data_IF_065316634589
#
_entry.id   IF_065316634589
#
_cell.length_a   1.000
_cell.length_b   1.000
_cell.length_c   1.000
_cell.angle_alpha   90.00
_cell.angle_beta   90.00
_cell.angle_gamma   90.00
#
_symmetry.space_group_name_H-M   'P 1'
#
loop_
_entity.id
_entity.type
_entity.pdbx_description
1 polymer ?
#
# COMPACT_ATOMS: atom_id res chain seq x y z
N UNK A 1 0.25 5.85 -6.69
CA UNK A 1 1.39 6.18 -8.29
C UNK A 1 1.80 5.96 -8.91
N UNK A 2 0.99 4.04 -9.21
CA UNK A 2 0.77 3.47 -10.25
C UNK A 2 -0.01 3.90 -11.28
N UNK A 3 -1.35 4.45 -10.02
CA UNK A 3 -2.69 4.97 -11.23
C UNK A 3 -2.27 6.41 -11.70
N UNK A 4 -2.10 7.27 -10.64
CA UNK A 4 -2.18 8.57 -11.20
C UNK A 4 -0.61 9.47 -11.34
N UNK A 5 0.17 8.42 -10.98
CA UNK A 5 1.21 9.49 -10.16
C UNK A 5 1.05 10.37 -8.89
N UNK A 6 0.65 10.01 -8.29
CA UNK A 6 -0.26 10.19 -6.51
C UNK A 6 -0.41 11.84 -7.45
N UNK A 7 -1.47 11.81 -8.09
CA UNK A 7 -2.01 13.43 -8.51
C UNK A 7 -3.50 13.39 -8.04
N UNK A 8 -4.00 13.98 -7.40
CA UNK A 8 -5.22 14.68 -6.99
C UNK A 8 -5.85 15.19 -7.95
N UNK A 9 -7.34 14.74 -7.89
CA UNK A 9 -8.20 14.16 -7.02
C UNK A 9 -8.03 12.95 -7.15
N UNK A 10 -7.82 12.03 -8.40
CA UNK A 10 -8.64 11.11 -8.49
C UNK A 10 -6.83 9.88 -8.55
N UNK A 11 -6.87 9.85 -7.36
CA UNK A 11 -5.29 9.48 -7.18
C UNK A 11 -5.63 7.45 -7.07
N UNK A 12 -6.50 7.50 -7.11
CA UNK A 12 -6.85 5.53 -7.33
C UNK A 12 -7.65 5.60 -9.14
N UNK A 13 -7.56 6.88 -10.02
CA UNK A 13 -8.36 6.23 -11.19
C UNK A 13 -9.61 5.41 -11.38
N UNK A 14 -10.17 6.20 -10.52
CA UNK A 14 -11.82 5.07 -10.59
C UNK A 14 -13.13 5.87 -10.25
N UNK A 15 -12.83 7.02 -10.99
CA UNK A 15 -14.02 8.03 -11.58
C UNK A 15 -14.88 7.60 -12.65
N UNK A 16 -13.80 6.89 -13.76
CA UNK A 16 -14.69 5.87 -14.88
C UNK A 16 -15.35 4.66 -14.80
N UNK A 17 -14.83 3.92 -13.40
CA UNK A 17 -15.40 2.09 -13.58
C UNK A 17 -16.45 2.79 -11.93
N UNK A 18 -16.41 3.08 -10.90
CA UNK A 18 -17.27 3.23 -9.98
C UNK A 18 -18.38 4.59 -10.30
N UNK A 19 -17.75 5.48 -10.58
CA UNK A 19 -18.99 6.68 -10.96
C UNK A 19 -19.20 7.06 -12.21
N UNK A 20 -19.47 6.61 -13.05
CA UNK A 20 -19.03 6.27 -14.86
C UNK A 20 -20.70 7.35 -14.68
N UNK A 21 -21.79 7.38 -13.80
CA UNK A 21 -22.83 8.28 -13.74
C UNK A 21 -23.31 9.73 -12.95
N UNK A 22 -21.68 9.76 -12.16
CA UNK A 22 -21.84 10.61 -11.15
C UNK A 22 -21.21 11.59 -10.56
N UNK A 23 -21.04 12.64 -9.67
CA UNK A 23 -20.28 13.58 -10.38
C UNK A 23 -18.72 12.98 -9.97
N UNK A 24 -17.95 14.03 -10.30
CA UNK A 24 -16.14 14.14 -10.49
C UNK A 24 -15.99 13.86 -9.11
N UNK A 25 -14.58 12.37 -9.31
CA UNK A 25 -14.12 12.72 -7.53
C UNK A 25 -13.53 13.89 -7.44
N UNK A 26 -14.48 14.90 -6.40
CA UNK A 26 -13.73 15.74 -6.45
C UNK A 26 -12.10 16.27 -5.25
N UNK A 27 -12.07 14.99 -4.77
CA UNK A 27 -10.78 14.78 -3.02
C UNK A 27 -10.58 13.33 -3.40
N UNK A 28 -9.25 13.66 -2.77
CA UNK A 28 -8.16 12.10 -2.90
C UNK A 28 -9.04 11.33 -1.97
N UNK A 29 -9.62 11.75 -1.03
CA UNK A 29 -9.86 10.64 -0.15
C UNK A 29 -11.19 9.81 -0.83
N UNK A 30 -12.01 10.62 -1.45
CA UNK A 30 -13.38 10.20 -2.18
C UNK A 30 -12.43 9.12 -3.07
N UNK A 31 -11.46 9.10 -4.15
CA UNK A 31 -10.65 8.36 -5.06
C UNK A 31 -10.32 7.30 -4.12
N UNK A 32 -9.67 6.94 -2.81
CA UNK A 32 -9.43 6.62 -2.02
C UNK A 32 -10.36 5.26 -1.62
N UNK A 33 -10.96 6.19 -1.30
CA UNK A 33 -12.57 5.08 -0.82
C UNK A 33 -13.27 4.45 -2.06
N UNK A 34 -13.52 5.00 -3.06
CA UNK A 34 -14.15 3.78 -4.44
C UNK A 34 -12.90 3.12 -4.90
N UNK A 35 -11.81 3.77 -5.02
CA UNK A 35 -10.61 2.58 -5.07
C UNK A 35 -10.50 1.39 -3.98
N UNK A 36 -10.50 1.47 -3.29
CA UNK A 36 -10.67 0.30 -2.44
C UNK A 36 -12.02 -0.44 -2.03
N UNK A 37 -13.16 0.18 -2.50
CA UNK A 37 -14.20 -0.35 -2.96
C UNK A 37 -14.47 -1.45 -4.28
N UNK A 38 -13.52 -0.85 -5.29
CA UNK A 38 -13.46 -1.71 -6.49
C UNK A 38 -12.60 -2.74 -6.44
N UNK A 39 -11.12 -2.63 -5.44
CA UNK A 39 -9.79 -3.28 -5.57
C UNK A 39 -10.86 -4.66 -4.48
N UNK A 40 -11.33 -4.67 -4.08
CA UNK A 40 -12.20 -5.65 -2.66
C UNK A 40 -13.32 -6.09 -3.76
N UNK A 41 -13.68 -5.59 -4.73
CA UNK A 41 -14.52 -6.21 -5.86
C UNK A 41 -14.13 -7.27 -6.39
N UNK A 42 -12.35 -6.74 -7.11
CA UNK A 42 -11.80 -7.35 -7.57
C UNK A 42 -11.54 -8.65 -7.18
N UNK A 43 -11.20 -8.52 -5.47
CA UNK A 43 -10.43 -9.50 -5.14
C UNK A 43 -11.73 -10.89 -4.42
N UNK A 44 -12.82 -9.76 -4.51
CA UNK A 44 -13.77 -11.08 -4.22
C UNK A 44 -14.01 -11.93 -5.38
N UNK A 45 -14.31 -11.44 -6.35
CA UNK A 45 -14.32 -12.12 -7.87
C UNK A 45 -13.37 -12.52 -8.40
N UNK A 46 -11.73 -12.22 -7.78
CA UNK A 46 -11.30 -13.26 -8.42
C UNK A 46 -10.79 -14.66 -7.20
N UNK A 47 -11.78 -14.14 -6.16
CA UNK A 47 -12.02 -15.30 -5.32
C UNK A 47 -10.60 -15.57 -3.86
N UNK A 48 -10.18 -14.41 -4.08
CA UNK A 48 -8.65 -14.72 -3.54
C UNK A 48 -9.12 -14.56 -2.02
N UNK A 49 -8.07 -15.70 -1.23
CA UNK A 49 -8.76 -16.34 -0.05
C UNK A 49 -7.92 -15.74 0.97
N UNK A 50 -7.18 -14.71 0.75
CA UNK A 50 -5.69 -14.33 1.60
C UNK A 50 -5.43 -13.53 1.63
N UNK A 51 -3.92 -12.39 2.19
CA UNK A 51 -3.29 -11.48 1.77
C UNK A 51 -2.04 -12.59 1.30
N UNK A 52 -2.13 -13.79 0.99
CA UNK A 52 -0.90 -14.49 1.34
C UNK A 52 -1.04 -15.55 -0.52
N UNK A 53 -2.31 -14.98 -0.64
CA UNK A 53 -2.93 -15.50 -2.06
C UNK A 53 -2.42 -14.63 -3.21
N UNK A 54 -1.58 -14.80 -3.49
CA UNK A 54 -0.68 -13.78 -4.57
C UNK A 54 -1.11 -14.04 -5.86
N UNK A 55 -2.05 -15.60 -6.07
CA UNK A 55 -2.25 -15.84 -7.19
C UNK A 55 -3.90 -15.24 -7.63
N UNK A 56 -4.82 -14.73 -6.22
CA UNK A 56 -5.70 -14.52 -6.57
C UNK A 56 -5.56 -12.65 -6.54
N UNK A 57 -4.94 -12.59 -5.90
CA UNK A 57 -4.39 -11.06 -6.00
C UNK A 57 -3.69 -10.38 -7.28
N UNK A 58 -3.15 -11.14 -7.53
CA UNK A 58 -2.49 -10.81 -8.99
C UNK A 58 -3.58 -10.93 -10.28
N UNK A 59 -4.62 -11.93 -10.20
CA UNK A 59 -6.18 -11.73 -10.85
C UNK A 59 -6.60 -10.70 -10.69
N UNK A 60 -6.78 -10.29 -9.57
CA UNK A 60 -7.40 -9.04 -8.77
C UNK A 60 -7.26 -7.76 -9.69
N UNK A 61 -5.55 -7.77 -9.19
CA UNK A 61 -4.99 -6.93 -9.74
C UNK A 61 -4.87 -6.38 -11.09
N UNK A 62 -4.72 -7.09 -11.46
CA UNK A 62 -5.10 -7.24 -13.50
C UNK A 62 -6.46 -6.56 -13.73
N UNK A 63 -7.26 -7.13 -13.02
CA UNK A 63 -9.04 -7.05 -13.28
C UNK A 63 -9.21 -5.63 -12.84
N UNK A 64 -8.74 -5.21 -11.90
CA UNK A 64 -8.50 -3.66 -11.52
C UNK A 64 -7.94 -2.58 -12.48
N UNK A 65 -6.85 -3.02 -13.10
CA UNK A 65 -6.15 -2.10 -14.42
C UNK A 65 -7.39 -2.44 -15.34
N UNK A 66 -7.59 -3.54 -16.11
CA UNK A 66 -8.63 -3.66 -17.24
C UNK A 66 -9.72 -3.62 -17.60
N UNK A 67 -10.24 -3.58 -16.00
CA UNK A 67 -11.87 -3.74 -15.69
C UNK A 67 -12.41 -5.22 -15.32
N UNK A 68 -12.98 -5.50 -14.40
CA UNK A 68 -13.87 -6.58 -13.94
C UNK A 68 -13.66 -7.37 -15.10
N UNK A 69 -14.48 -7.64 -16.28
CA UNK A 69 -14.38 -8.38 -16.92
C UNK A 69 -12.76 -9.49 -17.91
N UNK A 70 -12.18 -8.84 -17.62
CA UNK A 70 -10.68 -9.19 -17.29
C UNK A 70 -10.79 -10.62 -16.90
N UNK A 71 -11.11 -10.07 -15.03
CA UNK A 71 -11.47 -11.71 -14.69
C UNK A 71 -11.78 -13.12 -15.01
N UNK A 72 -13.02 -12.65 -15.16
CA UNK A 72 -14.29 -13.24 -15.89
C UNK A 72 -13.24 -14.73 -16.69
N UNK A 73 -12.85 -13.46 -18.36
CA UNK A 73 -12.38 -13.42 -19.06
C UNK A 73 -10.77 -14.95 -18.77
N UNK A 74 -10.34 -14.41 -17.62
CA UNK A 74 -9.21 -15.22 -17.46
C UNK A 74 -9.43 -16.21 -16.72
N UNK A 75 -10.14 -16.46 -15.46
CA UNK A 75 -10.55 -17.33 -15.46
C UNK A 75 -11.12 -18.43 -16.11
N UNK A 76 -12.10 -18.35 -17.28
CA UNK A 76 -12.55 -19.55 -17.78
C UNK A 76 -11.75 -19.95 -19.22
N UNK A 77 -10.50 -18.89 -19.22
CA UNK A 77 -10.10 -19.55 -20.52
C UNK A 77 -7.94 -20.39 -20.26
N UNK A 78 -8.11 -19.45 -18.60
CA UNK A 78 -6.45 -19.82 -17.91
C UNK A 78 -6.60 -20.12 -16.42
N UNK A 79 -7.53 -19.92 -15.94
CA UNK A 79 -8.02 -20.12 -14.36
C UNK A 79 -7.19 -19.36 -13.73
N UNK A 80 -6.02 -18.38 -14.03
CA UNK A 80 -5.41 -17.95 -13.51
C UNK A 80 -5.20 -16.54 -14.31
N UNK A 81 -4.55 -15.39 -13.41
CA UNK A 81 -3.54 -14.58 -14.14
C UNK A 81 -2.04 -15.05 -14.52
N UNK A 82 -1.69 -14.27 -15.93
CA UNK A 82 -0.30 -14.33 -16.13
C UNK A 82 -0.29 -13.28 -16.82
N UNK A 83 1.27 -12.89 -17.46
CA UNK A 83 1.25 -11.77 -18.06
C UNK A 83 1.08 -12.42 -19.36
N UNK A 84 1.21 -12.88 -19.73
CA UNK A 84 0.91 -13.77 -21.21
C UNK A 84 -0.41 -13.62 -21.47
N UNK A 85 -1.12 -13.85 -20.65
CA UNK A 85 -2.79 -13.91 -20.96
C UNK A 85 -3.01 -12.18 -20.90
N UNK A 86 -2.20 -11.30 -19.71
CA UNK A 86 -2.52 -9.94 -19.70
C UNK A 86 -2.33 -9.39 -21.03
N UNK A 87 -1.42 -9.77 -21.23
CA UNK A 87 -0.86 -8.97 -22.69
C UNK A 87 -2.04 -9.71 -24.17
N UNK A 88 -2.31 -10.99 -24.08
CA UNK A 88 -3.56 -11.10 -25.27
C UNK A 88 -4.90 -10.98 -25.19
N UNK A 89 -4.70 -10.20 -23.65
CA UNK A 89 -6.47 -9.40 -23.30
C UNK A 89 -6.28 -8.75 -23.83
N UNK A 90 -5.05 -7.26 -23.58
CA UNK A 90 -5.27 -6.15 -24.06
C UNK A 90 -5.00 -5.82 -25.25
N UNK A 91 -4.10 -6.70 -26.30
CA UNK A 91 -4.14 -7.10 -27.65
C UNK A 91 -5.79 -6.99 -27.89
N UNK A 92 -6.29 -8.15 -27.67
CA UNK A 92 -8.08 -8.42 -28.05
C UNK A 92 -8.45 -6.90 -27.61
N UNK A 93 -8.61 -6.24 -26.14
CA UNK A 93 -9.32 -4.76 -26.40
C UNK A 93 -8.91 -3.60 -27.36
N UNK A 94 -7.34 -3.67 -27.50
CA UNK A 94 -7.19 -2.73 -28.68
C UNK A 94 -7.93 -2.95 -29.67
N UNK A 95 -8.39 -4.05 -30.62
CA UNK A 95 -8.56 -4.47 -31.48
C UNK A 95 -10.38 -4.18 -31.10
N UNK A 96 -10.88 -4.94 -30.30
CA UNK A 96 -12.20 -4.62 -30.45
C UNK A 96 -12.73 -2.93 -30.16
N UNK A 97 -11.88 -2.18 -29.36
CA UNK A 97 -12.25 -0.71 -29.24
C UNK A 97 -11.64 0.03 -29.97
N UNK A 98 -10.46 -0.41 -30.61
CA UNK A 98 -9.80 0.73 -31.66
C UNK A 98 -8.79 1.98 -31.33
N UNK A 99 -8.34 1.17 -30.10
CA UNK A 99 -7.11 2.02 -29.26
C UNK A 99 -5.66 1.49 -29.93
N UNK A 100 -4.99 2.11 -29.38
CA UNK A 100 -3.42 1.81 -29.66
C UNK A 100 -2.79 1.50 -28.99
N UNK A 101 -3.03 1.25 -27.87
CA UNK A 101 -3.06 0.75 -26.02
C UNK A 101 -4.23 0.28 -25.90
N UNK A 102 -3.96 -0.55 -24.57
CA UNK A 102 -5.46 -1.10 -23.26
C UNK A 102 -4.86 -1.10 -22.19
N UNK A 103 -4.94 -0.39 -20.87
CA UNK A 103 -4.10 -0.84 -19.73
C UNK A 103 -2.76 -0.86 -20.09
N UNK A 104 -2.14 -1.55 -18.53
CA UNK A 104 -1.03 -1.97 -18.25
C UNK A 104 -0.45 -3.24 -18.41
N UNK A 105 -0.08 -4.12 -19.10
CA UNK A 105 0.31 -5.77 -18.87
C UNK A 105 1.44 -5.85 -17.81
N UNK A 106 1.79 -4.87 -17.52
CA UNK A 106 2.63 -5.08 -15.97
C UNK A 106 2.18 -4.52 -14.97
N UNK A 107 1.24 -4.35 -14.86
CA UNK A 107 0.10 -3.80 -13.77
C UNK A 107 0.81 -4.51 -12.38
N UNK A 108 0.60 -5.77 -12.92
CA UNK A 108 0.59 -6.81 -11.28
C UNK A 108 2.13 -6.83 -10.41
N UNK A 109 3.27 -6.67 -11.46
CA UNK A 109 4.45 -6.55 -10.95
C UNK A 109 4.80 -5.21 -10.35
N UNK A 110 4.20 -4.32 -10.77
CA UNK A 110 4.15 -3.14 -10.60
C UNK A 110 3.82 -2.33 -9.29
N UNK A 111 2.39 -3.45 -8.92
CA UNK A 111 2.04 -3.02 -7.73
C UNK A 111 2.28 -4.24 -6.82
N UNK A 112 3.34 -4.93 -7.18
CA UNK A 112 3.50 -6.17 -5.87
C UNK A 112 5.13 -5.73 -5.65
N UNK A 113 5.57 -5.24 -6.26
CA UNK A 113 7.03 -4.64 -5.63
C UNK A 113 6.43 -3.99 -4.55
N UNK A 114 5.82 -3.32 -4.45
CA UNK A 114 5.37 -2.57 -3.15
C UNK A 114 4.39 -3.52 -1.86
N UNK A 115 4.08 -4.79 -2.31
CA UNK A 115 3.07 -5.99 -1.74
C UNK A 115 4.13 -6.96 -0.97
N UNK A 116 3.97 -7.23 0.24
CA UNK A 116 4.67 -7.39 1.42
C UNK A 116 4.07 -8.73 1.34
N UNK A 117 3.74 -9.98 0.17
CA UNK A 117 3.26 -10.96 1.21
C UNK A 117 3.40 -11.77 2.38
N UNK A 118 2.92 -11.96 3.47
CA UNK A 118 2.93 -11.98 4.52
C UNK A 118 3.56 -11.72 5.60
N UNK A 119 2.25 -11.26 6.13
CA UNK A 119 2.54 -10.67 7.60
C UNK A 119 2.45 -12.30 9.02
N UNK A 120 2.66 -12.86 8.31
CA UNK A 120 2.21 -14.47 9.14
C UNK A 120 3.35 -15.08 8.62
N UNK A 121 4.18 -15.14 7.35
CA UNK A 121 5.58 -15.80 6.99
C UNK A 121 6.01 -15.01 8.38
N UNK A 122 6.33 -16.34 9.75
CA UNK A 122 7.32 -15.55 10.67
C UNK A 122 8.48 -15.12 9.85
N UNK A 123 8.74 -13.49 9.27
CA UNK A 123 9.91 -13.31 9.21
C UNK A 123 10.77 -14.09 10.71
N UNK A 124 11.25 -14.79 9.58
CA UNK A 124 12.31 -15.95 10.32
C UNK A 124 13.59 -15.09 10.79
N UNK A 125 13.13 -15.06 12.28
CA UNK A 125 14.34 -14.32 13.34
C UNK A 125 15.81 -14.09 12.55
N UNK A 126 15.73 -14.55 11.91
CA UNK A 126 17.24 -14.62 11.23
C UNK A 126 17.10 -13.51 9.51
N UNK A 127 15.62 -13.57 9.15
CA UNK A 127 15.58 -12.48 7.92
C UNK A 127 15.17 -11.17 8.29
N UNK A 128 13.91 -11.38 9.49
CA UNK A 128 14.11 -9.80 10.63
C UNK A 128 15.82 -9.32 10.69
N UNK A 129 16.27 -10.24 11.65
CA UNK A 129 17.59 -10.02 12.11
C UNK A 129 18.78 -9.62 11.00
N UNK A 130 18.80 -10.07 9.81
CA UNK A 130 19.39 -10.10 8.56
C UNK A 130 18.98 -8.21 8.30
N UNK A 131 17.59 -8.12 8.19
CA UNK A 131 17.51 -6.69 7.43
C UNK A 131 17.67 -5.58 8.39
N UNK A 132 17.59 -5.81 9.75
CA UNK A 132 17.86 -4.78 11.38
C UNK A 132 19.03 -4.61 10.92
N UNK A 133 19.70 -5.77 10.76
CA UNK A 133 21.31 -5.48 11.12
C UNK A 133 21.85 -4.91 9.99
N UNK A 134 21.46 -4.94 8.62
CA UNK A 134 21.50 -3.88 7.36
C UNK A 134 21.28 -2.29 7.53
N UNK A 135 20.22 -2.04 8.60
CA UNK A 135 19.47 -1.31 8.50
C UNK A 135 20.41 -0.17 10.01
N UNK A 136 21.56 -1.72 10.56
CA UNK A 136 21.76 -0.70 11.91
C UNK A 136 23.24 -0.09 11.53
N UNK A 137 23.44 -1.35 10.44
CA UNK A 137 24.80 -0.47 9.79
C UNK A 137 24.91 0.32 9.14
N UNK A 138 24.32 0.81 8.02
CA UNK A 138 23.66 1.69 7.32
C UNK A 138 23.10 3.03 7.72
N UNK A 139 23.09 3.18 9.08
CA UNK A 139 22.20 4.35 9.97
C UNK A 139 23.10 5.14 10.32
N UNK A 140 22.10 6.32 10.59
CA UNK A 140 22.63 6.74 12.08
C UNK A 140 22.54 5.99 13.35
N UNK A 141 22.85 6.88 14.55
CA UNK A 141 22.94 6.15 15.71
C UNK A 141 20.90 6.46 16.10
N UNK A 142 20.95 7.65 15.70
CA UNK A 142 19.81 8.45 15.63
C UNK A 142 18.14 7.37 15.19
N UNK A 143 18.57 7.65 14.01
CA UNK A 143 18.04 6.74 12.72
C UNK A 143 17.73 4.91 13.07
N UNK A 144 18.90 4.95 13.56
CA UNK A 144 18.21 3.27 14.15
C UNK A 144 17.64 2.83 15.53
N UNK A 145 18.06 4.16 16.53
CA UNK A 145 16.98 3.76 17.59
C UNK A 145 15.41 3.57 17.77
N UNK A 146 15.27 4.67 16.17
CA UNK A 146 13.71 5.03 15.87
C UNK A 146 13.61 3.56 15.41
N UNK A 147 14.01 3.38 14.39
CA UNK A 147 13.84 1.62 13.51
C UNK A 147 13.59 0.46 14.83
N UNK A 148 14.38 0.89 15.61
CA UNK A 148 14.73 -0.50 16.67
C UNK A 148 13.63 -0.27 17.46
N UNK A 149 13.15 0.49 17.92
CA UNK A 149 11.58 1.22 18.63
C UNK A 149 10.55 0.44 17.98
N UNK A 150 10.54 0.76 16.67
CA UNK A 150 8.96 0.71 15.70
C UNK A 150 9.37 -0.86 15.46
N UNK A 151 10.53 -1.32 15.13
CA UNK A 151 10.23 -3.09 14.88
C UNK A 151 10.04 -3.86 16.10
N UNK A 152 10.77 -3.41 17.43
CA UNK A 152 10.18 -3.83 18.91
C UNK A 152 8.62 -4.16 18.87
N UNK A 153 7.69 -3.10 18.30
CA UNK A 153 6.09 -3.71 17.76
C UNK A 153 5.45 -4.57 16.93
N UNK A 154 6.96 -5.29 16.14
CA UNK A 154 6.08 -6.61 15.10
C UNK A 154 5.62 -7.17 15.54
N UNK A 155 3.95 -7.76 15.10
CA UNK A 155 3.71 -8.99 16.23
C UNK A 155 2.55 -8.53 17.36
N UNK A 156 2.85 -7.63 18.05
CA UNK A 156 2.15 -7.44 19.64
C UNK A 156 1.21 -6.37 19.27
N UNK A 157 1.48 -5.09 17.82
CA UNK A 157 0.87 -4.18 17.66
C UNK A 157 -0.54 -4.20 16.61
N UNK A 158 -1.75 -4.39 16.91
CA UNK A 158 -2.53 -3.66 15.94
C UNK A 158 -2.87 -2.35 15.24
N UNK A 159 -2.84 -2.63 14.20
CA UNK A 159 -3.83 -0.86 13.62
C UNK A 159 -5.30 -0.70 14.16
N UNK A 160 -5.52 0.44 14.37
CA UNK A 160 -7.03 0.74 14.53
C UNK A 160 -6.85 2.74 14.37
N UNK A 161 -7.40 3.24 13.46
CA UNK A 161 -7.74 4.41 13.81
C UNK A 161 -8.44 5.04 15.10
N UNK A 162 -9.41 4.08 15.14
CA UNK A 162 -10.50 4.70 16.20
C UNK A 162 -10.04 3.92 17.87
N UNK A 163 -9.08 2.91 18.18
CA UNK A 163 -8.71 2.72 19.23
C UNK A 163 -7.13 3.25 19.51
N UNK A 164 -6.54 3.82 18.50
CA UNK A 164 -5.10 4.13 18.59
C UNK A 164 -4.70 4.33 19.81
N UNK A 165 -3.85 4.05 20.61
CA UNK A 165 -3.29 4.44 22.15
C UNK A 165 -2.08 5.70 21.63
N UNK A 166 -2.27 6.96 22.57
CA UNK A 166 -1.54 8.19 22.43
C UNK A 166 -0.92 8.52 23.33
N UNK A 167 -0.96 7.38 24.88
CA UNK A 167 -0.44 7.86 25.91
C UNK A 167 0.83 7.59 26.02
N UNK A 168 1.30 7.02 25.41
CA UNK A 168 3.02 6.45 25.43
C UNK A 168 3.48 5.87 26.17
N UNK A 169 2.17 4.68 26.35
CA UNK A 169 2.43 3.12 26.95
C UNK A 169 3.50 2.21 26.59
N UNK A 170 4.45 1.68 27.22
CA UNK A 170 5.47 0.65 26.62
C UNK A 170 4.88 0.03 25.56
N UNK A 171 3.93 -0.89 25.66
CA UNK A 171 3.13 -1.69 24.87
C UNK A 171 1.65 -1.59 24.33
N UNK A 172 1.44 -0.73 23.39
CA UNK A 172 0.25 -0.44 22.65
C UNK A 172 -0.41 -1.46 22.73
N UNK A 173 -1.99 -1.60 22.35
CA UNK A 173 -2.14 -3.05 21.41
C UNK A 173 -2.89 -2.14 20.39
N UNK A 174 -3.11 -0.87 20.34
CA UNK A 174 -3.49 -0.31 18.95
C UNK A 174 -3.01 0.89 18.36
N UNK A 175 -2.47 1.17 17.16
CA UNK A 175 -1.83 2.11 16.76
C UNK A 175 -1.88 2.51 15.23
N UNK A 176 -2.22 3.61 14.83
CA UNK A 176 -2.28 4.08 13.72
C UNK A 176 -1.09 4.15 12.94
N UNK A 177 -1.02 4.64 11.75
CA UNK A 177 0.42 4.89 10.91
C UNK A 177 0.82 6.10 11.54
N UNK A 178 0.52 7.02 12.12
CA UNK A 178 0.88 8.52 13.01
C UNK A 178 1.06 7.96 14.12
N UNK A 179 0.00 7.78 14.71
CA UNK A 179 0.69 7.51 16.58
C UNK A 179 1.57 5.89 16.79
N UNK A 180 2.13 5.31 16.14
CA UNK A 180 2.96 4.74 15.42
C UNK A 180 4.27 5.17 15.19
N UNK A 181 4.48 6.16 14.47
CA UNK A 181 5.65 6.60 14.31
C UNK A 181 6.08 7.98 15.63
N UNK A 182 4.74 8.42 15.86
CA UNK A 182 5.32 9.31 16.98
C UNK A 182 5.50 8.49 18.12
N UNK A 183 5.12 7.34 18.11
CA UNK A 183 5.40 6.56 19.43
C UNK A 183 6.95 6.05 19.47
N UNK A 184 7.08 5.68 18.04
CA UNK A 184 8.89 5.46 17.76
C UNK A 184 9.70 6.17 17.83
N UNK A 185 9.37 7.55 17.26
CA UNK A 185 10.29 8.78 17.81
C UNK A 185 10.12 8.90 19.02
N UNK A 186 9.08 9.16 20.05
CA UNK A 186 8.98 9.70 21.90
C UNK A 186 9.92 8.54 22.56
N UNK A 187 9.73 6.91 21.81
CA UNK A 187 10.37 6.07 22.76
C UNK A 187 12.02 5.91 22.69
N UNK A 188 12.69 6.48 21.08
CA UNK A 188 14.22 7.07 21.17
C UNK A 188 14.43 8.05 21.09
N UNK A 189 13.77 8.71 22.38
CA UNK A 189 14.33 10.24 22.64
C UNK A 189 13.35 11.66 22.26
N UNK A 190 13.71 11.42 21.05
CA UNK A 190 12.64 12.42 20.03
C UNK A 190 11.55 12.94 20.59
N UNK A 191 11.37 13.75 21.39
CA UNK A 191 9.92 14.11 22.08
C UNK A 191 9.57 15.45 21.64
N UNK A 192 10.17 15.72 20.58
CA UNK A 192 9.50 17.02 19.87
C UNK A 192 8.35 16.50 19.58
N UNK A 193 8.07 15.55 19.36
CA UNK A 193 6.43 14.84 18.35
C UNK A 193 5.58 14.63 19.40
N UNK A 194 4.26 15.03 19.32
CA UNK A 194 3.52 14.35 20.38
C UNK A 194 3.03 13.15 20.22
N UNK A 195 2.27 11.95 20.88
CA UNK A 195 2.13 10.99 20.95
C UNK A 195 0.89 10.62 20.09
N UNK A 196 0.23 12.25 20.02
CA UNK A 196 -1.18 12.76 19.87
C UNK A 196 -1.00 12.90 18.33
N UNK A 197 -0.02 12.98 17.75
CA UNK A 197 0.17 13.21 16.31
C UNK A 197 -0.59 12.56 15.16
N UNK A 198 -0.82 13.33 14.20
CA UNK A 198 -1.52 13.09 12.79
C UNK A 198 -0.93 13.24 11.86
N UNK A 199 -1.32 12.17 10.41
CA UNK A 199 -0.47 12.83 9.28
C UNK A 199 -0.95 14.47 9.50
N UNK A 200 -1.80 14.79 9.70
CA UNK A 200 -1.76 16.76 9.18
C UNK A 200 -1.18 17.37 9.71
N UNK A 201 -0.83 16.46 11.18
CA UNK A 201 0.31 17.18 11.98
C UNK A 201 1.43 17.15 12.09
N UNK A 202 1.79 16.39 11.44
CA UNK A 202 3.07 15.39 10.42
C UNK A 202 3.33 16.82 9.52
N UNK A 203 2.49 17.01 8.37
CA UNK A 203 3.07 17.94 6.88
C UNK A 203 2.62 19.32 7.67
N UNK A 204 2.06 19.22 9.04
CA UNK A 204 1.94 21.03 9.29
C UNK A 204 3.09 21.58 9.98
N UNK A 205 3.51 20.51 10.27
CA UNK A 205 5.09 20.99 11.55
C UNK A 205 6.24 21.16 10.89
N UNK A 206 6.79 22.07 10.79
CA UNK A 206 7.91 22.89 10.77
C UNK A 206 9.19 22.12 11.31
N UNK A 207 8.64 21.28 12.02
CA UNK A 207 10.07 20.48 12.60
C UNK A 207 10.66 19.21 11.07
N UNK A 208 10.01 19.32 10.23
CA UNK A 208 10.35 18.13 9.55
C UNK A 208 10.39 19.15 7.82
N UNK A 209 11.30 18.44 7.02
CA UNK A 209 11.47 18.84 5.94
C UNK A 209 11.45 18.08 4.46
N UNK A 210 10.50 18.81 3.70
CA UNK A 210 10.00 17.84 2.80
C UNK A 210 11.62 17.45 1.70
N UNK A 211 11.91 16.09 1.73
CA UNK A 211 12.72 15.41 1.25
C UNK A 211 11.95 14.90 -0.13
N UNK A 212 12.74 15.08 -1.24
CA UNK A 212 12.27 14.33 -2.64
C UNK A 212 13.24 12.93 -3.04
N UNK A 213 11.83 11.73 -3.33
CA UNK A 213 11.96 10.30 -3.40
C UNK A 213 13.12 9.83 -2.93
N UNK A 214 14.22 10.48 -3.78
CA UNK A 214 15.18 9.92 -4.48
C UNK A 214 16.91 10.28 -3.68
N UNK A 215 15.85 10.63 -2.45
CA UNK A 215 17.19 11.40 -1.36
C UNK A 215 16.68 11.05 -0.34
N UNK A 216 15.67 9.44 -0.42
CA UNK A 216 14.75 9.37 1.03
C UNK A 216 16.18 8.00 1.93
N UNK A 217 16.52 8.14 3.18
CA UNK A 217 17.41 7.17 3.76
C UNK A 217 16.78 5.90 4.86
N UNK A 218 16.74 5.19 5.36
CA UNK A 218 15.90 4.39 6.30
C UNK A 218 16.29 5.01 7.37
N UNK A 219 14.81 5.52 8.15
CA UNK A 219 14.53 6.58 9.32
C UNK A 219 14.00 7.68 8.84
N UNK A 220 14.58 8.43 7.59
CA UNK A 220 13.55 9.49 7.58
C UNK A 220 11.87 9.67 7.52
#
# INVERSE_FOLDING_TARGET
>A
EQESGGNPPDVMQTEQSYYNVNPPIDTAEESIDCGTHELSDCLTKAKSKSPNDIKGISLALQGYNFGNGYIDWALKNYGCYSKENAEIFSQKMCVELGYDSYGDVEYVPHVLRYYIANPETTVTNESANSILKELKENNTAQAWEVIEKGASLIGSVKYSMEQRQVDGRDNPEFLDCSSFTAWAFHKSGITSVPYASTTATFISSKKFEDISGDKLQPGD
#
